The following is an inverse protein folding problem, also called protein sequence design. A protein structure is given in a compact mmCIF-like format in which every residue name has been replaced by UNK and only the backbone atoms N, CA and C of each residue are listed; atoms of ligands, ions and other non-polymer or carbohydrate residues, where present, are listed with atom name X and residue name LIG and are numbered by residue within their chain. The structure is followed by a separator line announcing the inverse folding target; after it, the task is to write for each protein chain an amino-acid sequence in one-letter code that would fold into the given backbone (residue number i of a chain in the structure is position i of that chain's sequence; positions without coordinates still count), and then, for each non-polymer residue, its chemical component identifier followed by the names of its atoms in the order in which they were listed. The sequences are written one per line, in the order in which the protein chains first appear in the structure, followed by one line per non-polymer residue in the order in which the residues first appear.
data_IF_509751107746
#
_entry.id   IF_509751107746
#
_cell.length_a   1.000
_cell.length_b   1.000
_cell.length_c   1.000
_cell.angle_alpha   90.00
_cell.angle_beta   90.00
_cell.angle_gamma   90.00
#
_symmetry.space_group_name_H-M   'P 1'
#
loop_
_entity.id
_entity.type
_entity.pdbx_description
1 polymer ?
#
# COMPACT_ATOMS: atom_id res chain seq x y z
N UNK A 1 12.29 -9.36 11.79
CA UNK A 1 12.39 -7.85 11.75
C UNK A 1 11.38 -7.08 10.86
N UNK A 2 10.64 -7.76 9.49
CA UNK A 2 9.86 -7.13 8.66
C UNK A 2 8.42 -7.11 9.44
N UNK A 3 8.08 -8.54 9.62
CA UNK A 3 6.42 -8.86 10.87
C UNK A 3 6.87 -7.60 12.05
N UNK A 4 7.97 -7.65 13.01
CA UNK A 4 7.92 -7.16 13.89
C UNK A 4 7.37 -5.88 13.77
N UNK A 5 8.10 -5.28 12.73
CA UNK A 5 7.78 -3.81 12.37
C UNK A 5 6.19 -3.67 11.44
N UNK A 6 5.71 -4.88 11.17
CA UNK A 6 4.48 -3.98 10.67
C UNK A 6 3.33 -4.71 11.77
N UNK A 7 3.88 -5.84 12.67
CA UNK A 7 2.96 -5.76 13.99
C UNK A 7 3.20 -4.27 14.66
N UNK A 8 4.25 -3.34 14.37
CA UNK A 8 3.79 -1.99 15.28
C UNK A 8 3.29 -1.18 14.17
N UNK A 9 3.15 -1.12 13.12
CA UNK A 9 2.19 -0.36 12.78
C UNK A 9 0.97 -0.43 12.58
N UNK A 10 0.28 -1.94 12.70
CA UNK A 10 -0.99 -2.19 13.11
C UNK A 10 -1.11 -2.03 14.34
N UNK A 11 -0.39 -1.94 15.32
CA UNK A 11 -0.14 -1.39 17.00
C UNK A 11 -1.18 -0.14 17.03
N UNK A 12 0.22 0.81 16.14
CA UNK A 12 -0.10 2.14 16.17
C UNK A 12 -1.96 2.05 15.43
N UNK A 13 -2.31 1.57 14.58
CA UNK A 13 -3.65 1.83 13.95
C UNK A 13 -4.97 1.00 14.79
N UNK A 14 -4.03 0.08 15.77
CA UNK A 14 -5.55 -0.56 16.86
C UNK A 14 -5.08 0.75 17.85
N UNK A 15 -4.60 1.11 18.59
CA UNK A 15 -4.30 2.27 19.20
C UNK A 15 -5.90 3.77 18.44
N UNK A 16 -5.47 3.68 17.28
CA UNK A 16 -5.86 4.51 16.29
C UNK A 16 -7.61 4.56 16.66
N UNK A 17 -7.78 3.09 16.64
CA UNK A 17 -9.25 2.95 16.80
C UNK A 17 -9.99 3.22 17.89
N UNK A 18 -9.30 3.33 18.66
CA UNK A 18 -10.38 3.65 19.71
C UNK A 18 -10.52 4.80 19.88
N UNK A 19 -10.22 5.72 19.49
CA UNK A 19 -10.40 7.14 18.72
C UNK A 19 -11.83 7.79 17.99
N UNK A 20 -11.74 6.46 16.64
CA UNK A 20 -12.81 6.51 15.57
C UNK A 20 -13.33 4.88 15.59
N UNK A 21 -13.76 4.85 16.81
CA UNK A 21 -14.75 3.33 16.62
C UNK A 21 -16.11 3.29 16.27
N UNK A 22 -16.88 4.66 15.84
CA UNK A 22 -17.92 4.55 15.12
C UNK A 22 -17.41 4.78 13.66
N UNK A 23 -16.48 4.78 13.31
CA UNK A 23 -15.88 5.50 12.05
C UNK A 23 -15.95 4.26 11.05
N UNK A 24 -16.82 4.41 10.04
CA UNK A 24 -16.69 3.23 8.91
C UNK A 24 -15.12 3.22 8.16
N UNK A 25 -15.16 4.28 7.29
CA UNK A 25 -13.59 5.02 7.46
C UNK A 25 -12.43 4.25 8.30
N UNK A 26 -12.64 4.49 9.51
CA UNK A 26 -11.47 3.79 10.44
C UNK A 26 -11.21 2.33 10.72
N UNK A 27 -12.63 1.79 10.77
CA UNK A 27 -12.64 0.29 10.33
C UNK A 27 -11.65 0.04 9.30
N UNK A 28 -12.04 0.06 8.15
CA UNK A 28 -11.58 -0.12 6.59
C UNK A 28 -10.25 -0.23 6.55
N UNK A 29 -10.07 1.40 7.09
CA UNK A 29 -8.46 1.39 7.16
C UNK A 29 -7.49 0.65 8.22
N UNK A 30 -8.02 0.47 9.00
CA UNK A 30 -7.43 -0.63 9.82
C UNK A 30 -7.64 -2.11 9.72
N UNK A 31 -8.61 -2.75 8.81
CA UNK A 31 -8.70 -3.71 8.24
C UNK A 31 -7.24 -3.94 7.19
N UNK A 32 -7.12 -2.88 6.78
CA UNK A 32 -6.04 -2.66 5.38
C UNK A 32 -4.87 -3.03 5.99
N UNK A 33 -4.89 -2.35 7.38
CA UNK A 33 -3.11 -2.21 7.71
C UNK A 33 -3.22 -3.84 8.42
N UNK A 34 -4.34 -4.42 8.72
CA UNK A 34 -4.33 -5.58 9.33
C UNK A 34 -4.06 -6.93 8.08
N UNK A 35 -4.67 -6.57 6.87
CA UNK A 35 -3.97 -7.51 5.51
C UNK A 35 -2.47 -6.91 5.23
N UNK A 36 -2.68 -5.88 5.27
CA UNK A 36 -0.81 -5.55 5.04
C UNK A 36 0.23 -6.52 5.67
N UNK A 37 -0.21 -6.58 7.46
CA UNK A 37 0.19 -7.60 8.49
C UNK A 37 0.67 -8.87 7.63
N UNK A 38 -1.25 -9.25 7.50
CA UNK A 38 -0.83 -10.23 7.25
C UNK A 38 -0.01 -10.79 5.77
N UNK A 39 0.03 -9.80 4.90
CA UNK A 39 0.84 -9.71 3.37
C UNK A 39 2.20 -9.80 4.18
N UNK A 40 3.14 -8.80 4.61
CA UNK A 40 4.08 -9.19 4.97
C UNK A 40 4.81 -10.32 5.60
N UNK A 41 3.97 -11.08 6.57
CA UNK A 41 4.28 -12.52 6.89
C UNK A 41 3.94 -13.30 5.86
N UNK A 42 3.32 -13.19 4.84
CA UNK A 42 3.50 -14.01 3.65
C UNK A 42 4.43 -13.75 3.37
N UNK A 43 5.01 -12.83 2.64
CA UNK A 43 6.33 -12.49 2.31
C UNK A 43 7.48 -13.19 2.81
N UNK A 44 7.22 -12.76 4.50
CA UNK A 44 8.32 -13.71 4.99
C UNK A 44 8.85 -15.04 5.05
N UNK A 45 7.55 -15.11 4.95
CA UNK A 45 7.63 -17.13 4.98
C UNK A 45 7.77 -17.88 3.82
N UNK A 46 7.72 -16.89 2.78
CA UNK A 46 8.15 -16.78 0.76
C UNK A 46 9.56 -17.79 1.03
N UNK A 47 10.53 -16.69 2.27
CA UNK A 47 12.13 -17.12 2.37
C UNK A 47 12.29 -18.22 3.34
N UNK A 48 11.33 -18.68 4.12
CA UNK A 48 11.21 -19.69 5.05
C UNK A 48 11.17 -21.19 4.32
N UNK A 49 10.13 -20.76 3.19
CA UNK A 49 9.92 -21.97 2.77
C UNK A 49 10.14 -22.24 1.29
N UNK A 50 11.51 -22.37 0.44
CA UNK A 50 11.83 -22.21 -0.70
C UNK A 50 10.67 -23.42 -1.74
N UNK A 51 10.07 -24.37 -1.13
CA UNK A 51 9.49 -25.19 -2.29
C UNK A 51 7.99 -24.76 -2.45
N UNK A 52 7.27 -23.88 -1.26
CA UNK A 52 6.26 -22.92 -1.54
C UNK A 52 6.08 -21.56 -1.76
N UNK A 53 7.12 -21.18 -1.65
CA UNK A 53 7.47 -20.01 -2.05
C UNK A 53 6.63 -19.55 -3.40
N UNK A 54 6.08 -19.93 -4.45
CA UNK A 54 5.58 -19.37 -5.46
C UNK A 54 3.41 -18.81 -4.74
N UNK A 55 3.16 -20.10 -3.98
CA UNK A 55 1.80 -19.92 -2.87
C UNK A 55 1.89 -18.74 -1.80
N UNK A 56 3.05 -18.56 -1.31
CA UNK A 56 2.96 -17.36 -0.41
C UNK A 56 3.18 -15.93 -0.84
N UNK A 57 3.79 -16.18 -2.56
CA UNK A 57 4.08 -15.05 -2.89
C UNK A 57 2.59 -14.18 -3.21
N UNK A 58 2.00 -15.48 -3.90
CA UNK A 58 0.48 -14.85 -3.99
C UNK A 58 -0.80 -14.56 -3.22
N UNK A 59 -0.23 -15.71 -2.06
CA UNK A 59 -1.14 -15.09 -0.66
C UNK A 59 -0.95 -14.01 -0.70
N UNK A 60 0.22 -12.88 -0.58
CA UNK A 60 0.65 -12.25 -0.27
C UNK A 60 0.24 -11.13 -1.12
N UNK A 61 0.73 -11.20 -2.30
CA UNK A 61 0.14 -10.14 -3.25
C UNK A 61 -1.93 -10.04 -3.11
N UNK A 62 -2.27 -10.96 -2.96
CA UNK A 62 -3.59 -11.18 -2.40
C UNK A 62 -3.76 -10.17 -0.88
N UNK A 63 -3.49 -10.16 0.00
CA UNK A 63 -3.56 -9.97 0.71
C UNK A 63 -3.59 -8.25 0.85
N UNK A 64 -2.34 -7.88 0.41
CA UNK A 64 -1.97 -6.41 0.17
C UNK A 64 -3.07 -5.87 -0.92
N UNK A 65 -3.86 -6.59 -2.20
CA UNK A 65 -4.96 -6.03 -3.14
C UNK A 65 -5.91 -5.97 -2.24
N UNK A 66 -5.90 -6.47 -1.41
CA UNK A 66 -7.57 -6.59 -0.47
C UNK A 66 -7.21 -5.68 0.86
N UNK A 67 -5.79 -5.16 1.19
CA UNK A 67 -5.50 -4.22 2.01
C UNK A 67 -5.74 -2.89 1.27
N UNK A 68 -5.10 -2.53 -0.30
CA UNK A 68 -5.97 -1.45 -0.82
C UNK A 68 -6.73 -1.28 -1.36
N UNK A 69 -8.07 -2.58 -1.50
CA UNK A 69 -9.19 -2.29 -2.03
C UNK A 69 -10.12 -1.66 -0.62
N UNK A 70 -9.77 -2.32 0.42
CA UNK A 70 -9.93 -1.93 2.40
C UNK A 70 -10.23 -0.16 1.99
N UNK A 71 -9.02 0.65 1.63
CA UNK A 71 -8.77 2.09 1.29
C UNK A 71 -9.42 2.93 0.12
N UNK A 72 -9.49 1.93 -1.04
CA UNK A 72 -10.35 2.24 -1.90
C UNK A 72 -11.90 2.70 -1.57
N UNK A 73 -12.46 1.74 -0.59
CA UNK A 73 -13.55 2.02 -0.14
C UNK A 73 -14.10 2.84 1.08
N UNK A 74 -12.62 2.90 1.66
CA UNK A 74 -12.86 3.89 2.93
C UNK A 74 -13.39 4.93 2.02
N UNK A 75 -12.08 5.32 1.47
CA UNK A 75 -12.43 6.67 0.57
C UNK A 75 -13.45 7.28 -0.79
N UNK A 76 -14.58 6.26 -1.00
CA UNK A 76 -15.23 6.32 -1.93
C UNK A 76 -16.30 6.55 -0.54
N UNK A 77 -16.46 6.07 1.09
CA UNK A 77 -17.43 6.40 1.68
C UNK A 77 -17.17 7.66 1.97
N UNK A 78 -16.19 8.17 2.32
CA UNK A 78 -16.07 9.45 2.56
C UNK A 78 -16.81 10.69 1.70
N UNK A 79 -16.05 10.52 0.58
CA UNK A 79 -16.86 11.40 -0.83
C UNK A 79 -16.33 10.47 -2.02
N UNK A 80 -17.59 10.14 -2.45
CA UNK A 80 -17.46 9.68 -3.99
C UNK A 80 -16.51 10.35 -5.09
N UNK A 81 -16.38 11.60 -4.42
CA UNK A 81 -15.79 12.30 -5.84
C UNK A 81 -14.41 12.13 -5.62
N UNK A 82 -13.51 11.45 -4.95
CA UNK A 82 -12.66 10.80 -4.85
C UNK A 82 -12.32 10.33 -6.18
N UNK A 83 -13.22 9.42 -7.68
CA UNK A 83 -13.07 8.66 -8.56
C UNK A 83 -13.01 9.65 -9.39
N UNK A 84 -12.93 11.01 -9.67
CA UNK A 84 -12.10 11.81 -10.48
C UNK A 84 -10.49 12.57 -10.53
N UNK A 85 -10.12 12.23 -9.07
CA UNK A 85 -8.51 12.04 -9.11
C UNK A 85 -8.01 10.61 -9.24
N UNK A 86 -8.88 9.47 -8.96
CA UNK A 86 -8.30 8.34 -8.84
C UNK A 86 -7.94 7.61 -10.15
N UNK A 87 -8.76 8.29 -11.24
CA UNK A 87 -8.73 7.52 -12.37
C UNK A 87 -7.43 8.30 -13.24
N UNK A 88 -7.34 9.51 -13.39
CA UNK A 88 -5.90 10.40 -14.18
C UNK A 88 -4.99 9.50 -12.97
N UNK A 89 -4.91 9.91 -11.80
CA UNK A 89 -3.73 9.71 -10.83
C UNK A 89 -3.23 7.95 -11.30
N UNK A 90 -4.26 6.68 -10.92
CA UNK A 90 -4.02 5.87 -11.55
C UNK A 90 -3.44 5.69 -13.22
N UNK A 91 -3.99 6.04 -14.21
CA UNK A 91 -3.58 6.15 -15.34
C UNK A 91 -2.03 6.30 -16.05
N UNK A 92 -1.71 8.22 -15.08
CA UNK A 92 -0.13 8.87 -14.96
C UNK A 92 0.45 6.97 -14.45
N UNK A 93 0.29 6.98 -12.76
CA UNK A 93 1.65 6.15 -11.78
C UNK A 93 1.46 4.75 -12.50
N UNK A 94 0.42 4.48 -13.21
CA UNK A 94 1.08 2.91 -14.76
C UNK A 94 1.80 3.35 -15.56
N UNK A 95 1.62 4.29 -16.05
CA UNK A 95 2.23 5.11 -17.42
C UNK A 95 3.77 5.16 -16.59
N UNK A 96 4.12 6.10 -15.59
CA UNK A 96 5.62 5.97 -15.05
C UNK A 96 5.87 4.53 -14.26
N UNK A 97 5.04 4.14 -13.88
CA UNK A 97 5.54 2.23 -13.33
C UNK A 97 6.07 1.46 -14.39
N UNK A 98 5.61 1.52 -15.69
CA UNK A 98 5.86 0.10 -16.67
C UNK A 98 7.27 1.03 -17.65
N UNK A 99 7.18 2.38 -17.44
CA UNK A 99 8.07 3.11 -18.27
C UNK A 99 9.78 2.93 -17.08
N UNK A 100 9.67 2.75 -15.82
CA UNK A 100 10.33 2.74 -14.79
C UNK A 100 10.86 0.90 -14.53
N UNK A 101 10.02 -0.14 -14.56
CA UNK A 101 10.43 -1.08 -14.95
C UNK A 101 10.85 -1.81 -15.93
N UNK A 102 10.21 -1.32 -17.27
CA UNK A 102 11.16 -1.61 -18.21
C UNK A 102 12.12 -0.91 -18.83
N UNK A 103 12.76 -0.15 -18.11
CA UNK A 103 13.71 0.67 -17.83
C UNK A 103 14.95 0.00 -17.09
N UNK A 104 14.30 -1.03 -15.96
CA UNK A 104 15.17 -2.22 -15.03
C UNK A 104 15.00 -3.20 -15.83
N UNK A 105 14.80 -3.27 -16.89
CA UNK A 105 14.65 -4.89 -17.57
C UNK A 105 13.96 -5.86 -16.87
N UNK A 106 12.54 -5.58 -16.11
CA UNK A 106 11.95 -6.51 -15.05
C UNK A 106 11.40 -7.23 -15.83
N UNK A 107 11.93 -9.07 -15.48
CA UNK A 107 10.80 -9.59 -16.32
C UNK A 107 10.22 -10.86 -15.54
N UNK A 108 8.70 -10.55 -15.50
CA UNK A 108 7.24 -10.99 -14.88
C UNK A 108 7.31 -12.19 -15.37
N UNK A 109 7.19 -13.21 -15.38
CA UNK A 109 6.80 -14.48 -16.37
C UNK A 109 5.30 -14.79 -15.77
N UNK A 110 5.40 -15.45 -14.69
CA UNK A 110 4.02 -15.99 -14.25
C UNK A 110 3.37 -15.69 -13.34
N UNK A 111 3.65 -14.59 -12.72
CA UNK A 111 2.78 -13.81 -11.53
C UNK A 111 2.51 -12.05 -12.16
N UNK A 112 2.86 -11.83 -13.41
CA UNK A 112 3.00 -10.51 -14.09
C UNK A 112 1.63 -10.06 -14.07
N UNK A 113 0.15 -10.75 -14.28
CA UNK A 113 -1.37 -9.92 -13.92
C UNK A 113 -1.88 -10.38 -12.81
N UNK A 114 -0.92 -10.61 -11.65
CA UNK A 114 -1.12 -10.57 -10.66
C UNK A 114 -0.31 -9.37 -10.07
N UNK A 115 0.61 -9.09 -10.25
CA UNK A 115 1.68 -8.21 -10.13
C UNK A 115 0.87 -6.69 -10.85
N UNK A 116 0.58 -6.92 -12.00
CA UNK A 116 -0.21 -5.43 -12.71
C UNK A 116 -1.81 -4.71 -12.09
N UNK A 117 -2.11 -6.46 -11.99
CA UNK A 117 -3.57 -6.24 -11.23
C UNK A 117 -3.47 -5.18 -9.41
N UNK A 118 -2.19 -6.15 -8.53
CA UNK A 118 -1.74 -5.29 -7.15
C UNK A 118 -1.44 -3.66 -7.63
N UNK A 119 -0.57 -3.80 -8.68
CA UNK A 119 -0.48 -2.46 -8.50
C UNK A 119 -1.30 -1.25 -8.94
N UNK A 120 -2.18 -2.04 -9.97
CA UNK A 120 -3.28 -1.12 -10.63
C UNK A 120 -4.19 -0.42 -9.29
N UNK A 121 -4.84 -1.56 -8.42
CA UNK A 121 -4.95 -1.26 -7.25
C UNK A 121 -4.40 -0.13 -6.05
N UNK A 122 -3.28 -0.73 -5.77
CA UNK A 122 -2.60 0.37 -5.26
C UNK A 122 -2.28 2.06 -5.99
N UNK A 123 -2.71 1.89 -7.17
CA UNK A 123 -2.93 3.36 -7.75
C UNK A 123 -4.18 4.00 -7.74
N UNK A 124 -4.59 3.19 -7.99
CA UNK A 124 -6.50 3.85 -7.46
C UNK A 124 -6.33 4.42 -6.46
N UNK A 125 -6.27 3.22 -5.07
CA UNK A 125 -6.11 3.81 -3.99
C UNK A 125 -5.28 5.05 -3.44
N UNK A 126 -3.89 5.30 -3.99
CA UNK A 126 -3.17 6.60 -3.73
C UNK A 126 -3.89 7.43 -4.63
N UNK A 127 -4.41 7.43 -5.55
CA UNK A 127 -5.02 8.19 -6.39
C UNK A 127 -6.64 8.59 -5.86
N UNK A 128 -7.35 7.78 -4.76
CA UNK A 128 -8.73 7.86 -3.92
C UNK A 128 -7.96 8.82 -2.68
N UNK A 129 -7.04 8.45 -2.06
CA UNK A 129 -6.27 9.44 -0.91
C UNK A 129 -5.59 10.55 -1.20
N UNK A 130 -5.61 11.12 -2.56
CA UNK A 130 -5.14 12.06 -3.19
C UNK A 130 -6.26 13.01 -3.61
N UNK A 131 -7.39 12.42 -3.86
CA UNK A 131 -8.46 12.80 -3.80
C UNK A 131 -9.47 13.17 -2.87
N UNK A 132 -9.30 11.97 -2.00
CA UNK A 132 -9.38 13.02 -0.18
C UNK A 132 -9.31 14.17 0.12
N UNK A 133 -7.85 14.38 0.01
CA UNK A 133 -6.96 15.09 0.53
C UNK A 133 -7.30 16.70 -0.09
N UNK A 134 -7.98 16.57 -1.71
CA UNK A 134 -8.72 17.91 -2.33
C UNK A 134 -10.21 17.72 -1.83
N UNK A 135 -11.06 17.07 -1.65
CA UNK A 135 -12.09 17.59 -1.47
C UNK A 135 -12.88 16.79 -0.18
N UNK A 136 -12.44 16.29 0.59
CA UNK A 136 -12.14 16.00 2.01
C UNK A 136 -11.24 16.25 2.93
N UNK A 137 -10.52 17.83 2.69
CA UNK A 137 -9.61 18.29 3.14
C UNK A 137 -9.16 17.89 4.75
N UNK A 138 -8.39 17.14 5.31
CA UNK A 138 -8.15 16.94 6.66
C UNK A 138 -6.85 16.89 7.00
N UNK A 139 -6.00 16.84 7.90
CA UNK A 139 -4.69 16.56 8.29
C UNK A 139 -4.17 15.02 7.67
N UNK A 140 -5.81 14.30 8.10
CA UNK A 140 -5.79 12.57 8.41
C UNK A 140 -5.87 12.42 6.52
N UNK A 141 -6.32 12.95 5.96
CA UNK A 141 -6.63 12.33 4.25
C UNK A 141 -5.18 13.22 3.89
N UNK A 142 -4.32 14.25 4.12
CA UNK A 142 -3.41 14.71 3.55
C UNK A 142 -2.61 14.03 3.90
N UNK A 143 -2.45 13.06 5.36
CA UNK A 143 -1.61 12.00 5.61
C UNK A 143 -1.33 10.62 5.46
N UNK A 144 -2.65 10.24 4.96
CA UNK A 144 -3.02 8.84 4.32
C UNK A 144 -2.12 9.35 2.27
N UNK A 145 -2.78 10.73 1.81
CA UNK A 145 -2.20 10.63 0.34
C UNK A 145 -1.08 10.24 0.54
N UNK A 146 0.15 11.52 1.13
CA UNK A 146 1.51 11.04 1.44
C UNK A 146 1.61 9.69 1.20
N UNK A 147 1.55 9.03 2.23
CA UNK A 147 1.58 7.60 2.71
C UNK A 147 1.60 6.65 1.51
N UNK A 148 0.23 6.75 1.06
CA UNK A 148 -0.22 5.97 -0.43
C UNK A 148 1.30 6.56 -1.77
N UNK A 149 1.33 7.73 -1.90
CA UNK A 149 2.52 7.92 -2.36
C UNK A 149 3.53 7.34 -1.75
N UNK A 150 4.20 6.68 -0.91
CA UNK A 150 5.43 6.69 -0.76
C UNK A 150 5.55 5.06 -0.45
N UNK A 151 4.25 4.56 -0.83
CA UNK A 151 3.82 2.69 -0.48
C UNK A 151 4.16 2.29 -2.39
N UNK A 152 3.20 3.43 -3.10
CA UNK A 152 3.42 3.28 -4.24
C UNK A 152 4.91 3.12 -5.22
N UNK A 153 5.72 4.62 -4.55
CA UNK A 153 7.23 4.24 -4.84
C UNK A 153 8.04 3.25 -4.47
N UNK A 154 7.58 2.77 -2.86
CA UNK A 154 8.49 1.89 -2.07
C UNK A 154 8.34 0.51 -2.69
N UNK A 155 7.05 0.09 -3.18
CA UNK A 155 6.61 -1.55 -3.88
C UNK A 155 7.20 -1.10 -5.64
N UNK A 156 7.36 0.29 -6.45
CA UNK A 156 7.87 0.12 -7.51
C UNK A 156 9.60 -0.45 -7.30
N UNK A 157 9.99 0.27 -6.50
CA UNK A 157 11.56 0.57 -5.70
C UNK A 157 11.72 -1.25 -5.31
N UNK A 158 11.13 -2.26 -4.65
CA UNK A 158 11.01 -3.47 -4.25
C UNK A 158 10.85 -4.69 -5.99
N UNK A 159 9.76 -4.29 -6.24
CA UNK A 159 10.04 -5.28 -7.64
C UNK A 159 10.92 -4.74 -8.71
N UNK A 160 12.03 -3.73 -9.23
CA UNK A 160 12.90 -3.48 -9.75
C UNK A 160 13.84 -4.08 -8.78
N UNK A 161 14.28 -4.20 -7.61
CA UNK A 161 15.27 -4.88 -7.11
C UNK A 161 14.91 -6.63 -7.31
N UNK A 162 13.66 -6.91 -6.79
CA UNK A 162 13.59 -8.57 -7.09
C UNK A 162 13.43 -8.99 -8.32
N UNK A 163 13.35 -8.58 -9.67
CA UNK A 163 12.86 -8.74 -11.15
C UNK A 163 13.62 -8.33 -11.72
N UNK A 164 14.61 -7.05 -11.47
CA UNK A 164 15.05 -6.44 -12.44
C UNK A 164 16.47 -6.82 -12.59
N UNK A 165 17.21 -5.77 -13.50
CA UNK A 165 18.67 -5.85 -13.29
C UNK A 165 19.47 -5.10 -12.14
N UNK A 166 20.53 -5.89 -11.65
CA UNK A 166 21.07 -4.88 -10.80
C UNK A 166 20.78 -5.00 -9.35
N UNK A 167 20.69 -5.51 -8.34
CA UNK A 167 20.58 -5.31 -6.97
C UNK A 167 21.46 -4.31 -6.07
N UNK A 168 20.71 -3.73 -5.31
CA UNK A 168 21.01 -2.37 -4.79
C UNK A 168 20.68 -2.35 -3.26
N UNK A 169 21.39 -2.64 -2.24
CA UNK A 169 21.09 -2.85 -0.88
C UNK A 169 20.73 -1.18 -0.63
N UNK A 170 20.64 -0.18 -1.45
CA UNK A 170 20.40 1.29 -1.00
C UNK A 170 19.24 1.16 -1.71
N UNK A 171 18.51 0.66 -2.75
CA UNK A 171 17.43 0.43 -3.49
C UNK A 171 16.42 -0.53 -2.25
N UNK A 172 17.10 -1.74 -1.79
CA UNK A 172 16.13 -2.06 -1.04
C UNK A 172 15.64 -1.69 0.20
N UNK A 173 16.34 -0.88 0.78
CA UNK A 173 16.30 0.09 2.26
C UNK A 173 15.66 1.11 2.02
N UNK A 174 15.66 1.85 1.18
CA UNK A 174 15.38 2.99 0.60
C UNK A 174 13.33 2.47 0.56
N UNK A 175 13.15 1.30 -0.34
CA UNK A 175 12.02 1.00 -0.46
C UNK A 175 11.12 0.32 0.98
N UNK A 176 11.81 -0.27 1.97
CA UNK A 176 11.48 -0.03 3.42
C UNK A 176 11.00 1.04 4.12
N UNK A 177 12.35 1.86 4.10
CA UNK A 177 11.84 2.95 4.99
C UNK A 177 10.71 4.10 4.10
N UNK A 178 10.52 3.92 3.00
CA UNK A 178 9.27 4.27 2.26
C UNK A 178 8.02 3.62 2.53
N UNK A 179 8.02 2.28 2.51
CA UNK A 179 6.96 1.30 2.75
C UNK A 179 6.38 1.20 4.49
N UNK A 180 7.35 1.65 5.44
CA UNK A 180 6.82 1.43 7.11
C UNK A 180 6.66 3.30 7.41
N UNK A 181 7.10 4.29 6.63
CA UNK A 181 6.70 5.49 7.12
C UNK A 181 5.22 5.45 6.09
N UNK A 182 5.04 4.92 4.84
CA UNK A 182 3.60 4.90 4.36
C UNK A 182 2.46 4.37 5.77
N UNK A 183 2.84 3.04 6.22
CA UNK A 183 2.20 2.28 7.03
C UNK A 183 1.51 2.94 8.37
N UNK A 184 2.93 4.17 8.68
CA UNK A 184 2.83 4.43 10.03
C UNK A 184 1.95 5.95 9.61
N UNK A 185 1.90 6.30 8.33
CA UNK A 185 0.85 7.90 7.98
C UNK A 185 -0.59 7.32 7.74
N UNK A 186 -0.49 6.40 7.27
CA UNK A 186 -2.12 5.38 6.83
C UNK A 186 -2.34 5.42 8.67
N UNK A 187 -1.96 4.56 9.68
CA UNK A 187 -2.44 4.63 10.99
C UNK A 187 -2.34 5.62 11.78
N UNK A 188 -1.47 6.72 11.46
CA UNK A 188 -1.87 8.14 11.70
C UNK A 188 -2.98 9.23 11.35
N UNK A 189 -3.20 8.59 10.08
CA UNK A 189 -4.67 9.14 9.62
C UNK A 189 -5.91 9.04 10.17
N UNK A 190 -6.05 7.50 10.81
CA UNK A 190 -7.30 7.58 11.80
C UNK A 190 -7.37 8.38 12.27
N UNK A 191 -6.09 8.68 13.28
CA UNK A 191 -6.56 9.57 14.56
C UNK A 191 -6.67 11.32 14.23
N UNK A 192 -6.17 11.42 13.04
CA UNK A 192 -6.15 12.76 12.48
C UNK A 192 -7.49 13.66 11.88
N UNK A 193 -8.32 12.23 11.14
CA UNK A 193 -9.01 12.29 10.89
C UNK A 193 -10.32 13.02 11.39
N UNK A 194 -10.02 12.46 12.37
CA UNK A 194 -11.27 12.37 13.73
C UNK A 194 -11.32 13.75 14.95
N UNK A 195 -10.28 14.23 15.19
CA UNK A 195 -9.47 15.41 16.52
C UNK A 195 -9.94 16.43 15.64
N UNK A 196 -10.78 16.65 14.94
CA UNK A 196 -11.43 17.96 15.01
C UNK A 196 -13.19 18.22 15.15
#
# INVERSE_FOLDING_TARGET
MKALASACYAGVGGIAMTGCWYSVFGHLVFAGLCLGLAGDVLLGLRRLYPKKSGAYAAAGAVSFAAANACGIAAFIGLTPKVLYVAAPYAAAGMFFACTYLKKRKVKMKRLAYLGILYELLLLIMGGCAAGGAVFAVSPGTILFAVGGLFLAIADNLLIADMYGTGHSADRLRTSGILYYSARIFTAFSMITLFVI
#
